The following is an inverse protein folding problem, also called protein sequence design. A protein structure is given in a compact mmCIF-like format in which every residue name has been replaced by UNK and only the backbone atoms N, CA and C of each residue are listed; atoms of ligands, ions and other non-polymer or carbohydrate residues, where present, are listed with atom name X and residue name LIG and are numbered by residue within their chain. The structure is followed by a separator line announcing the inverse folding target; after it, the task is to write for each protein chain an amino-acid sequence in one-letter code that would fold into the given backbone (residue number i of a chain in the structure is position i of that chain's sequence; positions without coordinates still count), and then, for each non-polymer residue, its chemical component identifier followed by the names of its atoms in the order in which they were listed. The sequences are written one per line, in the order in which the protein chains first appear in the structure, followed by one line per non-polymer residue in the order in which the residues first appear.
data_IF_543337021757
#
_entry.id   IF_543337021757
#
_cell.length_a   1.000
_cell.length_b   1.000
_cell.length_c   1.000
_cell.angle_alpha   90.00
_cell.angle_beta   90.00
_cell.angle_gamma   90.00
#
_symmetry.space_group_name_H-M   'P 1'
#
loop_
_entity.id
_entity.type
_entity.pdbx_description
1 polymer ?
#
# COMPACT_ATOMS: atom_id res chain seq x y z
N UNK A 1 39.29 41.33 46.77
CA UNK A 1 38.60 39.70 47.43
C UNK A 1 38.00 39.60 45.73
N UNK A 2 38.21 39.97 44.96
CA UNK A 2 37.82 39.57 43.35
C UNK A 2 38.39 39.04 42.78
N UNK A 3 38.63 37.80 42.81
CA UNK A 3 39.22 36.74 42.21
C UNK A 3 38.72 35.03 41.91
N UNK A 4 38.53 35.31 41.18
CA UNK A 4 38.56 33.99 40.77
C UNK A 4 36.92 32.85 41.27
N UNK A 5 36.31 33.76 40.86
CA UNK A 5 34.84 32.31 40.28
C UNK A 5 34.14 32.31 38.82
N UNK A 6 35.20 31.58 37.95
CA UNK A 6 34.82 31.14 37.05
C UNK A 6 34.92 29.66 36.98
N UNK A 7 34.25 28.95 37.32
CA UNK A 7 34.05 27.26 37.56
C UNK A 7 32.95 26.90 36.25
N UNK A 8 33.75 26.69 35.11
CA UNK A 8 33.95 26.47 33.90
C UNK A 8 32.14 25.73 33.83
N UNK A 9 31.16 25.89 33.33
CA UNK A 9 29.83 25.91 32.61
C UNK A 9 29.58 23.75 32.84
N UNK A 10 28.96 23.74 32.58
CA UNK A 10 28.47 21.81 33.00
C UNK A 10 28.37 21.49 31.08
N UNK A 11 29.62 21.68 30.34
CA UNK A 11 29.58 21.41 28.99
C UNK A 11 29.31 19.96 29.06
N UNK A 12 29.23 19.19 30.05
CA UNK A 12 29.12 17.54 29.76
C UNK A 12 28.01 16.96 29.37
N UNK A 13 27.04 18.00 29.80
CA UNK A 13 25.48 18.20 29.80
C UNK A 13 24.77 18.32 28.38
N UNK A 14 25.57 18.65 27.57
CA UNK A 14 24.78 19.18 26.22
C UNK A 14 25.74 18.03 25.70
N UNK A 15 26.98 18.07 25.54
CA UNK A 15 27.15 16.88 24.73
C UNK A 15 27.06 15.24 24.30
N UNK A 16 26.39 14.81 25.76
CA UNK A 16 25.84 13.74 26.38
C UNK A 16 24.20 13.69 25.82
N UNK A 17 23.82 15.02 25.61
CA UNK A 17 22.24 14.88 25.90
C UNK A 17 22.58 14.97 23.64
N UNK A 18 23.67 15.55 23.35
CA UNK A 18 23.80 15.35 21.47
C UNK A 18 23.66 13.99 21.26
N UNK A 19 24.60 13.07 21.65
CA UNK A 19 25.18 12.10 21.55
C UNK A 19 24.03 11.08 21.62
N UNK A 20 23.19 11.30 22.59
CA UNK A 20 21.91 10.33 22.72
C UNK A 20 20.84 11.00 21.46
N UNK A 21 20.76 12.02 21.45
CA UNK A 21 19.76 12.62 19.63
C UNK A 21 20.52 11.75 18.86
N UNK A 22 21.84 11.71 18.63
CA UNK A 22 22.19 11.22 17.39
C UNK A 22 22.39 10.05 17.31
N UNK A 23 22.00 9.07 18.37
CA UNK A 23 22.05 7.64 18.59
C UNK A 23 20.71 7.77 18.35
N UNK A 24 20.00 7.67 18.23
CA UNK A 24 18.25 8.34 18.05
C UNK A 24 18.11 8.18 16.55
N UNK A 25 18.42 9.21 16.47
CA UNK A 25 18.54 9.51 14.82
C UNK A 25 19.21 8.89 13.91
N UNK A 26 20.23 8.23 14.26
CA UNK A 26 20.84 6.98 13.65
C UNK A 26 20.07 5.71 13.71
N UNK A 27 20.13 5.68 15.00
CA UNK A 27 19.02 3.77 15.26
C UNK A 27 17.80 4.42 14.26
N UNK A 28 16.91 4.88 14.84
CA UNK A 28 15.75 5.19 13.70
C UNK A 28 16.06 5.09 12.09
N UNK A 29 16.18 5.88 11.72
CA UNK A 29 16.91 6.18 10.32
C UNK A 29 17.47 4.38 9.51
N UNK A 30 18.21 3.66 10.64
CA UNK A 30 18.91 2.47 10.54
C UNK A 30 17.37 1.13 10.27
N UNK A 31 16.65 1.45 11.52
CA UNK A 31 15.26 0.28 11.55
C UNK A 31 14.18 0.89 10.27
N UNK A 32 14.31 1.97 9.88
CA UNK A 32 13.11 2.45 8.63
C UNK A 32 14.18 2.08 7.67
N UNK A 33 15.19 2.23 7.54
CA UNK A 33 16.10 1.64 6.40
C UNK A 33 16.12 0.07 6.07
N UNK A 34 16.10 -0.69 6.84
CA UNK A 34 16.05 -2.24 6.93
C UNK A 34 14.64 -2.65 7.40
N UNK A 35 13.72 -2.09 8.40
CA UNK A 35 12.41 -3.17 8.05
C UNK A 35 11.67 -2.25 7.27
N UNK A 36 11.40 -1.03 6.87
CA UNK A 36 10.41 -0.38 6.42
C UNK A 36 10.15 -1.28 4.85
N UNK A 37 11.36 -1.49 4.26
CA UNK A 37 11.56 -1.80 3.05
C UNK A 37 10.77 -3.54 3.05
N UNK A 38 11.08 -4.45 3.84
CA UNK A 38 10.50 -5.44 3.60
C UNK A 38 8.92 -5.46 4.03
N UNK A 39 8.47 -4.50 4.90
CA UNK A 39 7.08 -4.36 5.39
C UNK A 39 6.11 -4.04 3.60
N UNK A 40 6.87 -2.79 3.41
CA UNK A 40 6.17 -2.09 2.43
C UNK A 40 6.12 -3.22 0.82
N UNK A 41 6.77 -4.40 1.23
CA UNK A 41 7.11 -5.32 0.18
C UNK A 41 6.10 -6.37 0.56
N UNK A 42 5.83 -6.59 1.80
CA UNK A 42 4.72 -7.71 2.23
C UNK A 42 3.51 -6.75 2.66
N UNK A 43 3.22 -4.89 1.98
CA UNK A 43 2.08 -4.57 1.90
C UNK A 43 0.78 -4.98 1.28
N UNK A 44 -0.04 -4.73 1.10
CA UNK A 44 -1.29 -4.86 0.00
C UNK A 44 -0.89 -4.31 -1.51
N UNK A 45 -0.47 -3.37 -1.24
CA UNK A 45 -0.08 -2.34 -2.26
C UNK A 45 1.38 -3.08 -2.90
N UNK A 46 2.04 -3.45 -1.86
CA UNK A 46 3.49 -4.50 -2.71
C UNK A 46 3.11 -5.46 -3.09
N UNK A 47 2.32 -6.18 -2.38
CA UNK A 47 1.84 -7.63 -3.21
C UNK A 47 0.95 -6.91 -4.74
N UNK A 48 0.21 -6.29 -4.97
CA UNK A 48 -0.77 -5.77 -6.07
C UNK A 48 0.59 -5.22 -6.96
N UNK A 49 1.64 -4.34 -6.58
CA UNK A 49 2.92 -3.86 -7.67
C UNK A 49 3.82 -5.37 -8.19
N UNK A 50 3.68 -6.01 -7.01
CA UNK A 50 4.68 -7.84 -7.69
C UNK A 50 4.02 -8.18 -8.63
N UNK A 51 2.57 -8.53 -8.35
CA UNK A 51 1.52 -9.33 -9.06
C UNK A 51 1.50 -8.47 -10.41
N UNK A 52 1.48 -7.50 -10.58
CA UNK A 52 1.39 -6.60 -11.95
C UNK A 52 2.30 -7.29 -13.15
N UNK A 53 3.77 -7.79 -12.83
CA UNK A 53 4.83 -8.05 -13.06
C UNK A 53 5.25 -6.50 -14.68
N UNK A 54 4.43 -6.97 -15.63
CA UNK A 54 4.75 -5.33 -16.78
C UNK A 54 3.35 -4.90 -16.30
N UNK A 55 3.99 -3.67 -16.20
CA UNK A 55 2.66 -2.58 -16.11
C UNK A 55 1.53 -2.58 -17.21
N UNK A 56 0.34 -2.92 -16.86
CA UNK A 56 -0.86 -3.01 -17.61
C UNK A 56 -0.87 -1.66 -18.27
N UNK A 57 -1.79 -1.78 -19.19
CA UNK A 57 -2.50 -0.53 -20.01
C UNK A 57 -3.30 0.79 -18.83
N UNK A 58 -3.86 0.06 -17.78
CA UNK A 58 -4.72 0.52 -16.79
C UNK A 58 -4.71 -0.22 -15.41
N UNK A 59 -4.40 0.16 -14.53
CA UNK A 59 -4.47 -0.28 -12.80
C UNK A 59 -4.97 0.82 -12.07
N UNK A 60 -6.10 0.42 -11.16
CA UNK A 60 -6.39 1.14 -10.26
C UNK A 60 -6.34 0.66 -8.82
N UNK A 61 -5.99 0.86 -8.07
CA UNK A 61 -5.87 0.73 -6.44
C UNK A 61 -6.91 1.45 -5.43
N UNK A 62 -7.93 0.55 -5.19
CA UNK A 62 -9.08 1.02 -4.61
C UNK A 62 -8.97 1.54 -3.10
N UNK A 63 -9.14 2.74 -2.55
CA UNK A 63 -9.01 3.07 -1.54
C UNK A 63 -10.05 3.37 -0.67
N UNK A 64 -9.70 3.58 1.02
CA UNK A 64 -10.81 3.98 1.66
C UNK A 64 -11.47 5.74 1.48
N UNK A 65 -13.06 5.80 1.26
CA UNK A 65 -13.06 7.67 1.48
C UNK A 65 -13.92 8.04 2.91
N UNK A 66 -13.91 8.80 3.59
CA UNK A 66 -12.66 9.56 3.10
C UNK A 66 -11.33 9.16 3.10
N UNK A 67 -10.44 9.59 2.20
CA UNK A 67 -8.92 9.58 2.40
C UNK A 67 -8.58 9.71 3.80
N UNK A 68 -8.15 9.18 4.67
CA UNK A 68 -7.77 9.49 6.05
C UNK A 68 -6.39 10.36 6.11
N UNK A 69 -6.69 11.55 6.22
CA UNK A 69 -5.48 11.80 6.72
C UNK A 69 -4.21 11.54 7.45
N UNK A 70 -3.82 10.16 6.43
CA UNK A 70 -2.47 9.95 7.34
C UNK A 70 -1.28 10.67 7.14
N UNK A 71 -1.08 11.58 6.88
CA UNK A 71 0.18 12.89 7.11
C UNK A 71 0.65 12.55 7.89
N UNK A 72 0.88 11.74 8.88
CA UNK A 72 1.77 11.00 9.80
C UNK A 72 2.14 9.71 9.86
N UNK A 73 2.18 9.40 8.66
CA UNK A 73 2.36 7.73 7.69
C UNK A 73 3.44 7.73 7.26
N UNK A 74 3.84 8.99 6.10
CA UNK A 74 5.05 9.11 5.49
C UNK A 74 4.50 8.79 3.90
N UNK A 75 3.22 8.29 3.81
CA UNK A 75 2.71 8.38 2.48
C UNK A 75 3.12 8.39 1.45
N UNK A 76 3.88 9.71 1.47
CA UNK A 76 4.60 10.18 0.08
C UNK A 76 5.75 9.80 0.12
N UNK A 77 6.73 9.34 1.17
CA UNK A 77 7.99 8.98 1.00
C UNK A 77 7.85 7.51 0.68
N UNK A 78 6.97 6.95 1.16
CA UNK A 78 6.97 5.31 0.44
C UNK A 78 5.99 5.57 -1.14
N UNK A 79 5.41 6.77 -1.10
CA UNK A 79 4.45 6.13 -2.86
C UNK A 79 5.69 6.82 -3.69
N UNK A 80 6.62 7.49 -3.08
CA UNK A 80 7.74 7.69 -3.96
C UNK A 80 8.90 6.35 -4.19
N UNK A 81 8.88 5.16 -3.40
CA UNK A 81 9.52 4.27 -3.47
C UNK A 81 8.25 3.29 -4.33
N UNK A 82 7.30 4.06 -5.03
CA UNK A 82 6.18 3.04 -5.75
C UNK A 82 6.15 3.62 -7.58
N UNK A 83 6.30 2.68 -8.20
CA UNK A 83 6.46 3.14 -9.35
C UNK A 83 5.44 4.26 -9.97
N UNK A 84 5.96 5.43 -10.51
CA UNK A 84 5.33 6.63 -10.79
C UNK A 84 4.02 6.68 -11.48
N UNK A 85 3.54 5.46 -12.62
CA UNK A 85 3.07 5.02 -13.12
C UNK A 85 2.75 3.59 -13.78
N UNK A 86 2.27 3.03 -13.29
CA UNK A 86 1.21 2.68 -14.13
C UNK A 86 -0.34 2.46 -13.12
N UNK A 87 -0.43 2.89 -11.64
CA UNK A 87 -1.32 2.34 -11.04
C UNK A 87 -2.57 3.77 -10.39
N UNK A 88 -3.36 4.17 -10.77
CA UNK A 88 -3.97 4.88 -10.24
C UNK A 88 -4.83 4.84 -9.28
N UNK A 89 -4.53 5.42 -7.85
CA UNK A 89 -5.32 5.51 -6.75
C UNK A 89 -6.91 6.35 -6.80
N UNK A 90 -8.09 5.56 -6.42
CA UNK A 90 -9.31 5.79 -6.22
C UNK A 90 -10.03 5.67 -4.97
N UNK A 91 -9.77 6.60 -4.37
CA UNK A 91 -11.65 6.19 -3.19
C UNK A 91 -12.50 5.70 -3.82
N UNK A 92 -13.07 4.59 -2.62
CA UNK A 92 -14.08 3.30 -3.49
C UNK A 92 -15.48 4.23 -2.48
N UNK A 93 -16.32 4.72 -3.56
CA UNK A 93 -17.72 5.31 -3.23
C UNK A 93 -18.69 4.68 -4.24
N UNK A 94 -19.27 3.61 -3.72
CA UNK A 94 -20.75 3.14 -4.26
C UNK A 94 -20.21 2.70 -5.10
N UNK A 95 -19.28 2.14 -5.92
CA UNK A 95 -18.95 1.60 -7.27
C UNK A 95 -18.91 2.75 -8.36
N UNK A 96 -18.50 4.19 -7.78
CA UNK A 96 -18.37 5.20 -8.36
C UNK A 96 -17.04 4.78 -9.28
N UNK A 97 -16.10 4.78 -8.79
CA UNK A 97 -14.71 4.29 -9.28
C UNK A 97 -14.32 3.35 -10.41
N UNK A 98 -15.68 2.27 -9.87
CA UNK A 98 -15.53 1.44 -10.97
C UNK A 98 -15.57 1.75 -12.31
N UNK A 99 -15.88 2.62 -12.88
CA UNK A 99 -16.62 2.87 -13.95
C UNK A 99 -16.03 4.06 -14.67
N UNK A 100 -15.75 4.39 -16.36
CA UNK A 100 -14.66 5.46 -16.76
C UNK A 100 -16.19 6.72 -17.52
N UNK A 101 -15.56 7.52 -17.77
CA UNK A 101 -17.10 8.67 -17.95
C UNK A 101 -17.46 7.76 -19.59
N UNK A 102 -16.73 6.89 -20.07
CA UNK A 102 -17.62 5.88 -21.30
C UNK A 102 -18.67 5.35 -20.81
N UNK A 103 -19.10 5.03 -19.64
CA UNK A 103 -20.01 3.31 -18.71
C UNK A 103 -18.95 2.49 -19.08
N UNK A 104 -17.59 2.19 -19.59
CA UNK A 104 -17.25 1.10 -19.75
C UNK A 104 -16.18 0.45 -18.42
N UNK A 105 -15.57 -0.15 -18.13
CA UNK A 105 -14.62 -0.20 -16.91
C UNK A 105 -13.71 0.83 -16.51
N UNK A 106 -13.21 1.50 -16.03
CA UNK A 106 -12.45 2.53 -15.75
C UNK A 106 -11.08 2.39 -15.90
N UNK A 107 -10.47 0.25 -15.50
CA UNK A 107 -9.25 0.34 -15.68
C UNK A 107 -9.61 -1.45 -16.31
N UNK A 108 -8.63 -2.47 -16.80
CA UNK A 108 -8.36 -3.38 -16.22
C UNK A 108 -8.71 -4.38 -15.22
N UNK A 109 -7.48 -3.81 -14.41
CA UNK A 109 -7.53 -4.10 -13.31
C UNK A 109 -7.74 -3.45 -11.80
N UNK A 110 -8.48 -3.85 -10.71
CA UNK A 110 -8.82 -3.20 -9.90
C UNK A 110 -8.08 -3.75 -8.85
N UNK A 111 -7.23 -3.42 -7.75
CA UNK A 111 -7.03 -3.94 -6.66
C UNK A 111 -7.40 -3.12 -5.30
N UNK A 112 -7.51 -4.06 -4.64
CA UNK A 112 -8.19 -3.56 -3.35
C UNK A 112 -7.12 -4.25 -1.59
N UNK A 113 -7.52 -3.87 -0.77
CA UNK A 113 -6.70 -4.37 0.70
C UNK A 113 -7.53 -5.21 1.61
N UNK A 114 -7.44 -6.23 2.01
CA UNK A 114 -8.36 -6.64 2.94
C UNK A 114 -8.82 -5.58 4.10
N UNK A 115 -7.85 -4.94 4.55
CA UNK A 115 -8.37 -4.29 5.29
C UNK A 115 -9.20 -3.12 4.93
N UNK A 116 -9.23 -2.93 4.14
CA UNK A 116 -11.05 -2.44 3.94
C UNK A 116 -11.70 -2.96 4.91
N UNK A 117 -12.28 -3.17 5.95
CA UNK A 117 -13.65 -3.38 6.74
C UNK A 117 -14.85 -3.39 5.83
N UNK A 118 -14.35 -3.16 4.29
CA UNK A 118 -15.53 -2.84 3.35
C UNK A 118 -15.25 -4.00 2.25
N UNK A 119 -13.95 -4.88 2.30
CA UNK A 119 -14.00 -6.49 1.41
C UNK A 119 -15.12 -6.61 0.67
N UNK A 120 -16.16 -7.14 1.97
CA UNK A 120 -17.06 -7.79 0.90
C UNK A 120 -18.27 -6.70 0.80
N UNK A 121 -18.05 -5.07 0.95
CA UNK A 121 -19.03 -4.27 -0.08
C UNK A 121 -17.94 -4.26 -1.45
N UNK A 122 -16.71 -4.06 -1.64
CA UNK A 122 -15.78 -3.76 -2.49
C UNK A 122 -16.28 -5.15 -3.57
N UNK A 123 -15.95 -6.13 -3.01
CA UNK A 123 -16.12 -7.80 -4.41
C UNK A 123 -17.66 -7.37 -4.51
N UNK A 124 -19.00 -7.26 -3.14
CA UNK A 124 -20.27 -7.33 -4.19
C UNK A 124 -20.34 -6.31 -5.15
N UNK A 125 -19.79 -5.46 -4.77
CA UNK A 125 -20.19 -3.92 -5.72
C UNK A 125 -19.54 -4.11 -6.89
N UNK A 126 -18.34 -4.47 -6.97
CA UNK A 126 -17.57 -5.07 -8.02
C UNK A 126 -18.64 -6.26 -8.56
N UNK A 127 -19.21 -7.16 -8.23
CA UNK A 127 -20.04 -8.25 -9.11
C UNK A 127 -21.06 -8.19 -9.33
N UNK A 128 -21.85 -7.26 -8.52
CA UNK A 128 -23.16 -6.35 -8.85
C UNK A 128 -23.20 -5.54 -10.32
N UNK A 129 -21.93 -5.12 -10.49
CA UNK A 129 -21.47 -4.24 -11.77
C UNK A 129 -21.06 -5.21 -13.06
N UNK A 130 -19.88 -6.13 -12.54
CA UNK A 130 -19.79 -7.27 -13.31
C UNK A 130 -19.68 -8.54 -13.23
N UNK A 131 -20.74 -8.96 -13.25
CA UNK A 131 -20.81 -10.28 -13.01
C UNK A 131 -20.29 -11.45 -13.69
N UNK A 132 -19.63 -10.91 -14.58
CA UNK A 132 -18.32 -12.01 -15.12
C UNK A 132 -17.31 -11.51 -14.89
N UNK A 133 -16.95 -10.58 -13.31
CA UNK A 133 -15.55 -10.67 -13.13
C UNK A 133 -14.87 -11.72 -12.62
N UNK A 134 -13.11 -11.84 -12.55
CA UNK A 134 -12.63 -12.71 -12.53
C UNK A 134 -12.00 -11.92 -11.03
N UNK A 135 -12.10 -12.31 -9.65
CA UNK A 135 -11.85 -12.15 -8.78
C UNK A 135 -10.71 -12.65 -8.28
N UNK A 136 -9.38 -12.61 -7.79
CA UNK A 136 -8.17 -12.80 -7.26
C UNK A 136 -7.62 -11.95 -5.90
N UNK A 137 -7.55 -13.64 -5.04
CA UNK A 137 -6.42 -13.36 -4.09
C UNK A 137 -5.36 -13.61 -3.90
N UNK A 138 -4.07 -12.72 -3.82
CA UNK A 138 -2.97 -12.64 -3.72
C UNK A 138 -2.57 -12.35 -2.76
N UNK A 139 -1.42 -13.48 -2.44
CA UNK A 139 -0.62 -13.30 -1.11
C UNK A 139 0.92 -13.30 -1.63
N UNK A 140 1.31 -12.79 0.02
CA UNK A 140 2.57 -12.75 -0.16
C UNK A 140 3.31 -14.27 0.37
N UNK A 141 4.52 -14.31 -0.10
CA UNK A 141 5.12 -15.59 0.20
C UNK A 141 4.88 -16.26 1.82
N UNK A 142 4.92 -15.82 2.84
CA UNK A 142 4.76 -16.30 4.24
C UNK A 142 2.85 -16.50 3.94
N UNK A 143 1.76 -16.38 3.21
CA UNK A 143 0.78 -16.64 3.42
C UNK A 143 0.19 -15.33 3.89
N UNK A 144 0.71 -14.68 5.33
CA UNK A 144 0.12 -13.79 6.09
C UNK A 144 -0.74 -12.29 5.89
N UNK A 145 0.12 -11.76 4.80
CA UNK A 145 -0.46 -10.78 3.72
C UNK A 145 -1.21 -10.91 2.82
N UNK A 146 -2.46 -10.30 2.46
CA UNK A 146 -3.18 -10.33 1.15
C UNK A 146 -3.54 -8.88 0.34
N UNK A 147 -3.21 -9.10 -0.90
CA UNK A 147 -4.23 -7.97 -1.97
C UNK A 147 -4.82 -8.62 -2.63
N UNK A 148 -6.44 -7.75 -2.39
CA UNK A 148 -7.79 -8.51 -4.18
C UNK A 148 -7.50 -7.59 -5.01
N UNK A 149 -7.90 -8.76 -5.72
CA UNK A 149 -7.51 -8.02 -7.07
C UNK A 149 -9.20 -8.51 -8.29
N UNK A 150 -9.53 -7.36 -9.02
CA UNK A 150 -10.68 -7.92 -10.05
C UNK A 150 -10.47 -7.35 -11.38
N UNK A 151 -10.65 -8.37 -12.36
CA UNK A 151 -10.28 -7.90 -13.57
C UNK A 151 -11.61 -8.44 -14.04
N UNK A 152 -12.64 -6.67 -14.55
CA UNK A 152 -14.13 -7.08 -15.00
C UNK A 152 -14.30 -7.74 -16.12
N UNK A 153 -13.48 -7.77 -16.93
CA UNK A 153 -13.72 -8.36 -18.29
C UNK A 153 -13.87 -9.62 -18.24
N UNK A 154 -13.22 -10.46 -16.59
CA UNK A 154 -13.29 -11.50 -16.91
C UNK A 154 -12.21 -12.31 -17.31
N UNK A 155 -12.00 -13.23 -17.55
CA UNK A 155 -11.01 -14.41 -18.22
C UNK A 155 -9.70 -14.30 -17.15
N UNK A 156 -8.40 -15.30 -17.82
CA UNK A 156 -7.27 -15.20 -16.67
C UNK A 156 -6.36 -13.85 -16.97
N UNK A 157 -6.17 -13.06 -16.05
CA UNK A 157 -5.09 -12.71 -15.75
C UNK A 157 -3.93 -13.53 -15.17
N UNK A 158 -3.07 -13.50 -15.59
CA UNK A 158 -1.90 -14.27 -14.74
C UNK A 158 -0.68 -13.30 -13.97
N UNK A 159 -1.05 -13.25 -12.48
CA UNK A 159 0.17 -12.45 -11.70
C UNK A 159 1.27 -12.66 -12.02
N UNK A 160 2.22 -11.70 -11.94
CA UNK A 160 3.59 -12.17 -11.55
C UNK A 160 3.70 -12.46 -10.54
N UNK A 161 3.02 -13.12 -9.85
CA UNK A 161 3.67 -14.46 -8.60
C UNK A 161 3.62 -15.65 -9.12
N UNK A 162 4.29 -16.39 -7.67
CA UNK A 162 4.22 -18.24 -8.19
C UNK A 162 2.97 -18.45 -7.85
N UNK A 163 2.54 -19.45 -8.95
CA UNK A 163 1.15 -19.67 -8.45
C UNK A 163 0.32 -20.54 -7.15
N UNK A 164 1.35 -20.80 -6.15
CA UNK A 164 0.67 -20.95 -4.93
C UNK A 164 0.02 -19.96 -3.87
N UNK A 165 0.95 -18.46 -4.54
CA UNK A 165 0.79 -17.38 -4.09
C UNK A 165 -0.26 -16.69 -4.50
N UNK A 166 -1.67 -17.40 -5.34
CA UNK A 166 -2.40 -16.49 -6.09
C UNK A 166 -4.00 -17.52 -5.90
N UNK A 167 -4.82 -17.08 -6.03
CA UNK A 167 -6.12 -17.74 -6.18
C UNK A 167 -7.10 -17.24 -6.86
N UNK A 168 -8.02 -17.98 -7.85
CA UNK A 168 -8.71 -16.87 -8.80
C UNK A 168 -10.25 -17.58 -8.93
N UNK A 169 -11.06 -16.76 -7.81
CA UNK A 169 -12.66 -17.36 -8.25
C UNK A 169 -13.59 -16.00 -9.50
N UNK A 170 -14.65 -16.60 -9.65
CA UNK A 170 -15.90 -15.87 -10.65
C UNK A 170 -16.46 -15.55 -9.30
N UNK A 171 -17.59 -14.08 -10.21
CA UNK A 171 -18.54 -13.24 -9.30
C UNK A 171 -19.75 -14.58 -8.88
N UNK A 172 -20.16 -15.47 -10.11
CA UNK A 172 -21.27 -16.40 -10.45
C UNK A 172 -21.22 -17.61 -9.20
N UNK A 173 -20.03 -17.68 -8.61
CA UNK A 173 -19.88 -18.61 -7.50
C UNK A 173 -20.15 -18.82 -6.20
N UNK A 174 -20.14 -17.38 -5.71
CA UNK A 174 -20.77 -16.74 -4.70
C UNK A 174 -21.73 -16.23 -4.08
#
# INVERSE_FOLDING_TARGET
FEALRRRVAPRSGVAAGLAVALAIAIGGAWYFHRVTPPLLAQSSVGIALRALGEPPREAVFLTHSPPAELDWLYVDLMAAAIPAEPIEARPYQDGAALIGPDGRPRAELFFYSPALEQDERVTAGICARFAGAALYVLRDPAGISASHAARPAGGAWLPALPAPQWEVSGCGRR
#
